data_IF_137647164462
#
_entry.id   IF_137647164462
#
_cell.length_a   1.000
_cell.length_b   1.000
_cell.length_c   1.000
_cell.angle_alpha   90.00
_cell.angle_beta   90.00
_cell.angle_gamma   90.00
#
_symmetry.space_group_name_H-M   'P 1'
#
loop_
_entity.id
_entity.type
_entity.pdbx_description
1 polymer ?
#
# COMPACT_ATOMS: atom_id res chain seq x y z
N UNK A 1 -6.92 -18.93 0.87
CA UNK A 1 -5.79 -18.64 -0.69
C UNK A 1 -5.35 -17.14 -0.27
N UNK A 2 -3.84 -16.85 -0.34
CA UNK A 2 -3.26 -15.79 -0.38
C UNK A 2 -2.63 -15.09 -1.40
N UNK A 3 -2.96 -13.59 -1.72
CA UNK A 3 -2.87 -13.06 -2.86
C UNK A 3 -0.69 -12.61 -2.75
N UNK A 4 -0.39 -13.34 -4.30
CA UNK A 4 1.06 -13.07 -4.19
C UNK A 4 1.06 -11.90 -5.75
N UNK A 5 1.53 -10.36 -5.71
CA UNK A 5 1.90 -9.97 -6.75
C UNK A 5 3.17 -9.79 -7.15
N UNK A 6 3.52 -10.01 -8.04
CA UNK A 6 5.54 -9.56 -8.75
C UNK A 6 4.65 -8.18 -9.81
N UNK A 7 5.46 -7.52 -9.08
CA UNK A 7 5.02 -6.67 -9.80
C UNK A 7 5.92 -6.39 -11.38
N UNK A 8 7.36 -6.43 -11.28
CA UNK A 8 8.59 -6.97 -12.14
C UNK A 8 7.29 -7.81 -13.53
N UNK A 9 7.01 -9.13 -13.07
CA UNK A 9 6.68 -9.93 -14.10
C UNK A 9 5.29 -9.81 -14.25
N UNK A 10 4.49 -8.57 -13.90
CA UNK A 10 3.46 -8.20 -14.22
C UNK A 10 3.52 -7.09 -15.15
N UNK A 11 4.24 -6.52 -15.19
CA UNK A 11 4.81 -4.99 -16.12
C UNK A 11 5.39 -5.95 -17.20
N UNK A 12 5.86 -6.79 -17.40
CA UNK A 12 6.76 -7.81 -17.94
C UNK A 12 5.61 -8.33 -19.38
N UNK A 13 4.77 -8.89 -18.79
CA UNK A 13 3.57 -9.48 -18.96
C UNK A 13 2.42 -8.67 -19.90
N UNK A 14 1.82 -7.09 -18.95
CA UNK A 14 1.44 -6.24 -19.22
C UNK A 14 2.30 -5.53 -20.72
N UNK A 15 3.32 -5.40 -20.68
CA UNK A 15 4.36 -5.21 -22.07
C UNK A 15 4.54 -6.01 -23.19
N UNK A 16 4.43 -7.30 -22.95
CA UNK A 16 4.58 -8.15 -24.19
C UNK A 16 3.16 -8.10 -24.62
N UNK A 17 2.19 -7.95 -23.90
CA UNK A 17 0.80 -7.88 -24.51
C UNK A 17 0.27 -7.08 -25.49
N UNK A 18 1.12 -5.98 -24.99
CA UNK A 18 0.57 -4.44 -25.04
C UNK A 18 1.49 -4.43 -26.55
N UNK A 19 3.15 -4.96 -26.62
CA UNK A 19 3.45 -4.86 -28.00
C UNK A 19 2.80 -6.03 -28.96
N UNK A 20 1.76 -6.69 -29.11
CA UNK A 20 1.31 -7.82 -29.65
C UNK A 20 0.11 -6.88 -29.99
N UNK A 21 -0.44 -6.47 -28.92
CA UNK A 21 -1.77 -5.24 -29.37
C UNK A 21 -1.60 -4.22 -30.73
N UNK A 22 0.01 -3.56 -30.23
CA UNK A 22 0.38 -2.86 -31.11
C UNK A 22 0.60 -2.73 -32.56
N UNK A 23 1.04 -4.47 -32.48
CA UNK A 23 0.88 -5.31 -34.10
C UNK A 23 0.03 -4.87 -35.04
N UNK A 24 -1.03 -6.12 -34.17
CA UNK A 24 -2.02 -6.05 -34.45
C UNK A 24 -3.19 -4.79 -34.94
N UNK A 25 -2.91 -3.70 -33.85
CA UNK A 25 -3.44 -2.15 -34.59
C UNK A 25 -2.96 -2.12 -36.14
N UNK A 26 -1.53 -2.12 -36.22
CA UNK A 26 -0.74 -1.89 -37.72
C UNK A 26 -1.38 -2.66 -38.82
N UNK A 27 -1.20 -3.75 -38.38
CA UNK A 27 -1.77 -5.20 -38.94
C UNK A 27 -3.44 -4.35 -39.59
N UNK A 28 -3.99 -3.81 -38.46
CA UNK A 28 -5.81 -3.48 -39.14
C UNK A 28 -5.59 -2.41 -39.55
N UNK A 29 -4.69 -1.49 -39.08
CA UNK A 29 -4.78 -0.42 -40.32
C UNK A 29 -4.11 -0.92 -41.70
N UNK A 30 -3.03 -1.99 -41.76
CA UNK A 30 -3.02 -2.19 -43.45
C UNK A 30 -4.38 -2.55 -44.04
N UNK A 31 -4.88 -3.69 -43.07
CA UNK A 31 -6.04 -4.29 -43.87
C UNK A 31 -6.88 -3.80 -43.88
N UNK A 32 -7.23 -2.27 -43.53
CA UNK A 32 -8.54 -1.38 -43.52
C UNK A 32 -8.01 -0.62 -44.79
N UNK A 33 -6.66 -0.18 -44.86
CA UNK A 33 -6.37 0.56 -46.22
C UNK A 33 -6.75 -0.89 -47.62
N UNK A 34 -6.27 -1.76 -47.33
CA UNK A 34 -6.38 -2.40 -48.73
C UNK A 34 -7.77 -3.00 -48.84
N UNK A 35 -8.46 -3.18 -47.51
CA UNK A 35 -9.83 -3.31 -47.66
C UNK A 35 -10.09 -2.18 -48.78
N UNK A 36 -10.23 -0.89 -48.72
CA UNK A 36 -10.58 0.54 -49.02
C UNK A 36 -10.00 0.60 -50.42
N UNK A 37 -8.66 0.51 -50.63
CA UNK A 37 -8.03 -0.02 -52.19
C UNK A 37 -9.07 -0.34 -52.93
N UNK A 38 -8.88 -1.82 -52.71
CA UNK A 38 -9.99 -2.98 -53.32
C UNK A 38 -11.06 -2.34 -53.66
N UNK A 39 -12.05 -1.72 -52.53
CA UNK A 39 -13.39 -1.32 -53.04
C UNK A 39 -13.41 0.18 -53.78
N UNK A 40 -12.00 0.57 -53.84
CA UNK A 40 -11.95 1.73 -54.68
C UNK A 40 -12.12 1.64 -56.13
N UNK A 41 -11.06 0.62 -56.42
CA UNK A 41 -10.76 0.11 -57.86
C UNK A 41 -12.00 -0.46 -58.33
N UNK A 42 -12.81 0.36 -59.56
CA UNK A 42 -13.68 0.11 -60.67
C UNK A 42 -13.43 0.24 -61.95
N UNK A 43 -12.26 0.91 -62.44
CA UNK A 43 -11.71 0.52 -63.55
C UNK A 43 -11.21 -0.85 -63.98
N UNK A 44 -10.78 -1.50 -63.63
CA UNK A 44 -10.14 -3.15 -64.18
C UNK A 44 -10.59 -4.22 -63.65
N UNK A 45 -11.79 -4.27 -62.62
CA UNK A 45 -12.28 -5.40 -62.27
C UNK A 45 -13.50 -4.96 -62.38
N UNK A 46 -14.37 -5.95 -62.83
CA UNK A 46 -16.14 -5.52 -63.36
C UNK A 46 -16.29 -7.69 -63.49
N UNK A 47 -18.44 -7.46 -63.17
CA UNK A 47 -18.52 -8.97 -63.28
C UNK A 47 -19.31 -8.94 -62.22
N UNK A 48 -20.09 -9.89 -61.72
CA UNK A 48 -20.83 -10.30 -61.22
C UNK A 48 -20.20 -11.01 -59.59
N UNK A 49 -19.45 -11.88 -59.68
CA UNK A 49 -18.01 -11.90 -58.99
C UNK A 49 -17.87 -11.18 -58.00
N UNK A 50 -16.87 -9.77 -58.83
CA UNK A 50 -16.45 -8.89 -58.24
C UNK A 50 -17.88 -8.00 -57.36
N UNK A 51 -18.57 -7.55 -57.89
CA UNK A 51 -19.58 -6.77 -57.13
C UNK A 51 -19.82 -8.01 -55.69
N UNK A 52 -20.21 -8.81 -55.72
CA UNK A 52 -20.72 -10.09 -54.78
C UNK A 52 -19.26 -10.17 -53.74
N UNK A 53 -17.90 -9.85 -54.18
CA UNK A 53 -16.68 -9.21 -53.69
C UNK A 53 -17.00 -7.67 -52.64
N UNK A 54 -16.96 -6.90 -53.46
CA UNK A 54 -17.30 -5.73 -53.09
C UNK A 54 -18.07 -5.49 -51.54
N UNK A 55 -19.65 -5.93 -51.78
CA UNK A 55 -20.58 -6.71 -51.21
C UNK A 55 -20.43 -6.80 -49.85
N UNK A 56 -19.49 -7.89 -49.84
CA UNK A 56 -19.15 -9.11 -48.72
C UNK A 56 -17.63 -7.73 -47.74
N UNK A 57 -16.64 -7.62 -48.53
CA UNK A 57 -15.94 -6.59 -48.31
C UNK A 57 -16.34 -5.36 -47.63
N UNK A 58 -17.42 -4.67 -47.88
CA UNK A 58 -17.82 -3.37 -47.43
C UNK A 58 -18.86 -4.06 -46.24
N UNK A 59 -19.84 -4.89 -46.35
CA UNK A 59 -20.30 -5.48 -45.54
C UNK A 59 -20.23 -6.10 -43.80
N UNK A 60 -18.98 -6.90 -44.59
CA UNK A 60 -19.00 -7.86 -43.48
C UNK A 60 -17.09 -7.66 -43.14
N UNK A 61 -16.21 -7.39 -44.18
CA UNK A 61 -14.57 -7.56 -43.40
C UNK A 61 -14.83 -6.13 -43.05
N UNK A 62 -14.97 -5.39 -43.49
CA UNK A 62 -14.68 -3.99 -43.16
C UNK A 62 -14.90 -3.41 -41.44
N UNK A 63 -16.23 -3.93 -41.42
CA UNK A 63 -16.64 -3.39 -40.22
C UNK A 63 -16.43 -4.57 -38.93
N UNK A 64 -15.82 -5.94 -39.98
CA UNK A 64 -14.81 -6.59 -38.56
C UNK A 64 -13.41 -6.24 -38.61
N UNK A 65 -13.22 -5.90 -39.81
CA UNK A 65 -11.00 -5.20 -39.02
C UNK A 65 -11.56 -4.34 -38.18
N UNK A 66 -12.53 -3.31 -38.23
CA UNK A 66 -12.69 -1.84 -37.09
C UNK A 66 -12.94 -2.47 -36.13
N UNK A 67 -13.72 -3.88 -35.94
CA UNK A 67 -14.26 -4.12 -34.51
C UNK A 67 -12.63 -4.99 -33.77
N UNK A 68 -12.51 -5.92 -34.69
CA UNK A 68 -10.71 -6.16 -34.40
C UNK A 68 -9.54 -5.30 -33.82
N UNK A 69 -9.90 -4.08 -34.45
CA UNK A 69 -8.59 -2.94 -34.15
C UNK A 69 -9.12 -2.39 -32.89
N UNK A 70 -10.57 -2.53 -32.52
CA UNK A 70 -10.80 -1.64 -31.55
C UNK A 70 -10.95 -2.20 -29.73
N UNK A 71 -10.84 -3.79 -30.17
CA UNK A 71 -10.56 -4.99 -29.51
C UNK A 71 -9.21 -4.73 -29.11
N UNK A 72 -8.27 -4.86 -29.88
CA UNK A 72 -6.64 -4.82 -29.89
C UNK A 72 -6.38 -3.49 -28.91
N UNK A 73 -7.22 -2.37 -29.37
CA UNK A 73 -6.98 -0.65 -28.44
C UNK A 73 -7.91 -1.13 -27.03
N UNK A 74 -8.72 -2.03 -26.98
CA UNK A 74 -8.94 -2.01 -25.66
C UNK A 74 -8.55 -2.96 -25.02
N UNK A 75 -7.80 -4.26 -25.36
CA UNK A 75 -7.25 -5.26 -24.79
C UNK A 75 -5.57 -4.48 -23.89
N UNK A 76 -4.94 -3.60 -25.10
CA UNK A 76 -3.73 -2.83 -25.15
C UNK A 76 -3.76 -2.05 -23.67
N UNK A 77 -5.00 -0.97 -23.99
CA UNK A 77 -5.39 -0.80 -21.95
C UNK A 77 -5.66 -1.28 -21.20
N UNK A 78 -6.38 -2.42 -21.12
CA UNK A 78 -6.80 -2.91 -20.02
C UNK A 78 -5.61 -3.73 -19.39
N UNK A 79 -4.62 -3.91 -20.00
CA UNK A 79 -3.43 -5.03 -19.95
C UNK A 79 -2.49 -4.34 -18.84
N UNK A 80 -2.28 -3.39 -19.00
CA UNK A 80 -2.01 -2.02 -18.58
C UNK A 80 -2.61 -1.73 -16.80
N UNK A 81 -3.72 -1.27 -17.09
CA UNK A 81 -4.79 -0.99 -15.93
C UNK A 81 -3.76 -2.08 -14.87
N UNK A 82 -3.76 -3.08 -14.96
CA UNK A 82 -3.72 -3.86 -13.64
C UNK A 82 -2.79 -3.53 -12.72
N UNK A 83 -1.19 -3.60 -13.14
CA UNK A 83 0.05 -3.52 -12.54
C UNK A 83 -0.20 -2.06 -12.17
N UNK A 84 -0.71 -1.23 -13.34
CA UNK A 84 -0.70 0.43 -12.67
C UNK A 84 -1.49 0.48 -11.55
N UNK A 85 -2.19 0.12 -11.55
CA UNK A 85 -3.84 0.25 -9.80
C UNK A 85 -2.75 -0.51 -9.33
N UNK A 86 -2.79 -1.74 -9.10
CA UNK A 86 -2.07 -1.94 -7.72
C UNK A 86 -0.88 -1.62 -7.44
N UNK A 87 0.20 -0.68 -8.08
CA UNK A 87 1.15 0.25 -7.91
C UNK A 87 0.64 1.60 -7.32
N UNK A 88 -0.97 2.10 -7.99
CA UNK A 88 -1.54 3.01 -7.14
C UNK A 88 -2.40 3.19 -6.21
N UNK A 89 -2.50 1.90 -5.84
CA UNK A 89 -3.52 1.55 -4.84
C UNK A 89 -2.58 0.13 -3.47
N UNK A 90 -1.78 -0.40 -3.79
CA UNK A 90 -1.57 -1.13 -2.90
C UNK A 90 -0.02 -0.73 -2.46
N UNK A 91 1.08 -1.39 -3.49
CA UNK A 91 2.47 -1.21 -2.71
C UNK A 91 3.32 -0.79 -4.40
N UNK A 92 4.55 -0.15 -4.40
CA UNK A 92 5.31 -0.14 -5.39
C UNK A 92 6.18 -1.49 -5.52
N UNK A 93 6.58 -1.79 -4.69
CA UNK A 93 6.82 -3.58 -4.38
C UNK A 93 6.46 -4.40 -4.65
N UNK A 94 6.54 -5.80 -4.60
CA UNK A 94 6.12 -6.85 -4.51
C UNK A 94 4.99 -7.51 -3.03
N UNK A 95 3.79 -8.23 -3.34
CA UNK A 95 3.67 -8.62 -2.51
C UNK A 95 3.51 -10.35 -2.23
N UNK A 96 3.56 -10.65 -0.66
CA UNK A 96 3.27 -11.69 -0.55
C UNK A 96 2.58 -12.07 1.06
N UNK A 97 1.20 -11.80 0.91
CA UNK A 97 0.10 -11.44 1.58
C UNK A 97 0.30 -12.35 2.82
N UNK A 98 0.60 -13.89 2.58
CA UNK A 98 0.87 -15.08 3.78
C UNK A 98 2.18 -14.34 4.40
N UNK A 99 3.28 -14.00 4.23
CA UNK A 99 4.71 -13.96 4.18
C UNK A 99 4.26 -12.14 5.18
N UNK A 100 3.31 -11.24 4.83
CA UNK A 100 3.48 -9.56 5.50
C UNK A 100 2.28 -10.30 6.72
N UNK A 101 1.14 -10.95 6.55
CA UNK A 101 0.36 -11.31 7.66
C UNK A 101 1.59 -12.34 8.81
N UNK A 102 2.10 -13.33 8.71
CA UNK A 102 3.12 -13.75 9.14
C UNK A 102 3.54 -12.84 10.16
N UNK A 103 4.43 -11.96 9.14
CA UNK A 103 5.18 -10.80 10.03
C UNK A 103 4.83 -10.07 10.51
N UNK A 104 3.37 -9.73 11.00
CA UNK A 104 2.15 -9.30 11.36
C UNK A 104 2.43 -9.72 13.16
N UNK A 105 1.72 -11.17 12.48
CA UNK A 105 1.71 -11.53 13.85
C UNK A 105 2.56 -12.02 14.66
N UNK A 106 3.76 -12.06 13.94
CA UNK A 106 5.01 -12.12 15.33
C UNK A 106 5.38 -10.72 15.74
N UNK A 107 5.35 -9.05 14.92
CA UNK A 107 5.09 -8.46 15.62
C UNK A 107 4.25 -7.80 16.99
N UNK A 108 2.95 -8.32 16.39
CA UNK A 108 1.83 -8.33 17.96
C UNK A 108 2.57 -9.15 19.04
N UNK A 109 2.94 -10.44 18.97
CA UNK A 109 3.48 -11.69 20.24
C UNK A 109 4.83 -10.57 20.12
N UNK A 110 5.39 -10.27 19.77
CA UNK A 110 6.65 -9.20 20.34
C UNK A 110 6.06 -8.00 21.23
N UNK A 111 5.21 -7.34 20.55
CA UNK A 111 4.38 -6.41 21.43
C UNK A 111 4.14 -6.78 22.61
N UNK A 112 3.43 -7.83 22.99
CA UNK A 112 2.99 -8.17 24.05
C UNK A 112 3.95 -8.62 25.15
N UNK A 113 4.35 -9.49 24.96
CA UNK A 113 5.96 -9.53 25.27
C UNK A 113 6.68 -8.59 26.14
N UNK A 114 6.82 -7.61 24.86
CA UNK A 114 7.47 -6.35 25.92
C UNK A 114 6.63 -6.09 26.73
N UNK A 115 5.51 -5.51 26.65
CA UNK A 115 4.38 -4.96 27.49
C UNK A 115 4.31 -5.53 28.37
N UNK A 116 4.37 -6.81 28.56
CA UNK A 116 4.10 -8.24 29.93
C UNK A 116 6.02 -7.84 30.44
N UNK A 117 6.52 -7.64 29.86
CA UNK A 117 8.08 -7.35 30.53
C UNK A 117 8.09 -6.17 31.55
N UNK A 118 7.44 -5.16 30.55
CA UNK A 118 7.00 -3.59 31.12
C UNK A 118 6.46 -3.67 32.49
N UNK A 119 5.26 -4.50 32.41
CA UNK A 119 4.22 -4.87 33.14
C UNK A 119 4.91 -4.96 34.48
N UNK A 120 5.93 -6.22 34.32
CA UNK A 120 6.62 -6.80 35.31
C UNK A 120 7.58 -6.47 36.32
N UNK A 121 8.12 -5.02 35.44
CA UNK A 121 9.53 -4.16 35.42
C UNK A 121 8.43 -3.10 36.17
N UNK A 122 7.66 -2.53 36.21
CA UNK A 122 6.71 -1.28 36.51
C UNK A 122 6.45 -1.61 37.91
N UNK A 123 7.28 -0.91 39.04
CA UNK A 123 7.50 -0.83 40.64
C UNK A 123 5.77 -0.33 40.76
N UNK A 124 5.04 -0.99 41.60
CA UNK A 124 3.62 -0.17 41.79
C UNK A 124 4.39 0.89 42.18
N UNK A 125 3.68 2.59 42.17
CA UNK A 125 3.85 3.50 42.72
C UNK A 125 4.08 3.70 44.42
N UNK A 126 3.34 2.64 44.91
CA UNK A 126 2.54 2.46 46.28
C UNK A 126 4.04 1.53 46.88
N UNK A 127 4.54 0.84 46.04
CA UNK A 127 6.10 -0.06 46.47
C UNK A 127 7.16 0.67 47.40
N UNK A 128 6.93 2.12 46.84
CA UNK A 128 8.07 3.05 48.01
C UNK A 128 7.74 3.03 49.21
N UNK A 129 6.36 2.63 49.62
CA UNK A 129 5.58 3.06 50.71
C UNK A 129 5.71 1.34 51.72
N UNK A 130 6.22 0.57 51.04
CA UNK A 130 6.36 -0.60 51.71
C UNK A 130 7.96 -1.39 51.40
N UNK A 131 8.85 -0.82 51.13
CA UNK A 131 10.47 -0.98 51.28
C UNK A 131 10.80 -0.01 52.42
N UNK A 132 10.63 -0.90 53.70
CA UNK A 132 11.46 -1.23 54.93
C UNK A 132 10.61 -0.44 55.87
N UNK A 133 10.62 -0.80 57.44
CA UNK A 133 10.20 0.18 58.41
C UNK A 133 11.57 1.09 58.86
N UNK A 134 12.65 0.51 58.19
CA UNK A 134 13.82 1.51 58.33
C UNK A 134 13.70 2.93 57.64
N UNK A 135 12.78 2.70 56.75
CA UNK A 135 12.77 4.66 56.27
C UNK A 135 11.68 5.45 57.02
N UNK A 136 10.67 4.59 58.20
CA UNK A 136 9.51 5.63 58.52
C UNK A 136 10.77 5.96 59.48
N UNK A 137 11.66 5.32 60.20
CA UNK A 137 12.40 5.63 61.28
C UNK A 137 13.05 7.13 60.76
N UNK A 138 13.61 6.88 59.48
CA UNK A 138 14.58 7.99 59.02
C UNK A 138 13.55 9.46 59.03
N UNK A 139 12.51 9.24 58.41
CA UNK A 139 11.48 10.27 58.04
C UNK A 139 11.20 10.75 59.32
N UNK A 140 10.60 10.07 60.88
CA UNK A 140 10.57 10.47 62.14
C UNK A 140 11.97 11.39 62.16
N UNK A 141 13.04 11.02 62.50
CA UNK A 141 14.07 11.48 62.86
C UNK A 141 13.84 13.15 62.09
N UNK A 142 13.98 12.82 60.70
CA UNK A 142 13.50 14.23 60.17
C UNK A 142 12.83 15.55 60.45
N UNK A 143 11.76 14.79 60.37
CA UNK A 143 10.28 15.36 61.45
C UNK A 143 11.00 16.08 62.63
N UNK A 144 11.49 15.42 63.61
CA UNK A 144 11.84 15.69 65.16
C UNK A 144 12.78 16.64 65.02
N UNK A 145 13.66 16.45 64.06
CA UNK A 145 15.16 17.30 63.81
C UNK A 145 14.31 19.05 63.23
N UNK A 146 13.42 18.94 62.50
CA UNK A 146 13.17 20.45 61.43
C UNK A 146 12.48 20.85 62.94
N UNK A 147 11.46 20.16 63.41
CA UNK A 147 10.70 20.37 65.25
C UNK A 147 11.78 21.20 65.78
N UNK A 148 12.50 20.71 66.13
CA UNK A 148 13.63 21.31 67.44
C UNK A 148 14.26 22.85 66.78
N UNK A 149 14.36 22.29 65.10
CA UNK A 149 15.31 23.39 64.50
C UNK A 149 14.42 24.74 64.74
N UNK A 150 13.00 24.79 64.60
CA UNK A 150 11.84 25.72 64.81
C UNK A 150 11.48 26.20 66.21
N UNK A 151 11.85 25.49 66.85
CA UNK A 151 11.54 25.50 68.36
C UNK A 151 12.89 26.51 68.41
N UNK A 152 13.92 26.07 68.27
CA UNK A 152 15.18 26.90 68.49
C UNK A 152 15.25 28.75 68.12
N UNK A 153 14.91 28.48 66.73
CA UNK A 153 14.48 29.50 65.68
C UNK A 153 13.44 30.82 66.61
N UNK A 154 12.21 29.99 66.78
CA UNK A 154 11.05 30.67 67.76
C UNK A 154 11.98 31.32 69.01
N UNK A 155 12.34 30.50 69.35
CA UNK A 155 12.98 31.26 70.93
C UNK A 155 14.14 32.19 70.98
N UNK A 156 15.19 32.28 69.26
CA UNK A 156 15.92 33.20 69.38
C UNK A 156 15.24 34.87 68.76
N UNK A 157 13.94 34.83 68.07
CA UNK A 157 12.81 35.37 67.99
C UNK A 157 12.04 36.14 68.71
N UNK A 158 12.03 35.33 70.16
CA UNK A 158 11.32 35.96 70.93
C UNK A 158 12.22 37.29 71.89
N UNK A 159 13.45 36.13 72.19
CA UNK A 159 14.64 36.95 72.60
C UNK A 159 14.87 38.50 71.76
N UNK A 160 15.04 38.15 70.36
CA UNK A 160 15.27 39.84 69.79
C UNK A 160 13.96 40.89 69.70
N UNK A 161 12.74 40.14 70.54
CA UNK A 161 11.51 41.19 70.57
C UNK A 161 11.69 41.84 71.90
N UNK A 162 12.29 41.10 73.15
CA UNK A 162 12.36 41.31 74.28
C UNK A 162 13.87 42.48 75.27
N UNK A 163 14.16 42.44 73.68
CA UNK A 163 15.48 43.57 73.53
C UNK A 163 14.83 45.24 72.58
#
# INVERSE_FOLDING_TARGET
>A
MSIRMRVGASKAQAASTRALCRKQIEDYRNLQSAINDFLLTTDTLKGEAYKSARAYFNKVLKPLGQGGMLLAEAVEKAVQKFPDQYQAEVDHGDLDEAKLEGQIARARQLKNEAQNIVTKLSFPENSLRVMSPNFTSIALFREQEIADNKLLVAGYERTIKEL
#
